data_IF_608497550767
#
_entry.id   IF_608497550767
#
_cell.length_a   1.000
_cell.length_b   1.000
_cell.length_c   1.000
_cell.angle_alpha   90.00
_cell.angle_beta   90.00
_cell.angle_gamma   90.00
#
_symmetry.space_group_name_H-M   'P 1'
#
loop_
_entity.id
_entity.type
_entity.pdbx_description
1 polymer ?
#
# COMPACT_ATOMS: atom_id res chain seq x y z
N UNK A 1 2.60 20.35 -19.21
CA UNK A 1 2.41 20.16 -18.04
C UNK A 1 3.83 19.65 -16.40
N UNK A 2 4.40 21.50 -15.96
CA UNK A 2 5.28 21.07 -15.15
C UNK A 2 5.06 19.72 -14.24
N UNK A 3 6.13 19.36 -14.20
CA UNK A 3 6.33 17.81 -12.90
C UNK A 3 5.91 18.68 -11.53
N UNK A 4 5.24 18.75 -11.01
CA UNK A 4 5.12 19.10 -9.60
C UNK A 4 5.64 17.52 -8.78
N UNK A 5 6.60 17.72 -8.19
CA UNK A 5 6.90 17.02 -7.47
C UNK A 5 6.35 17.05 -5.66
N UNK A 6 4.78 17.11 -5.93
CA UNK A 6 4.33 17.60 -4.76
C UNK A 6 4.50 16.31 -3.75
N UNK A 7 4.80 15.04 -3.62
CA UNK A 7 5.68 14.31 -2.13
C UNK A 7 6.77 14.47 -2.41
N UNK A 8 8.08 14.83 -3.00
CA UNK A 8 9.34 14.95 -2.71
C UNK A 8 10.00 14.87 -1.23
N UNK A 9 10.60 13.35 -1.22
CA UNK A 9 10.94 12.91 -0.35
C UNK A 9 9.81 12.37 0.93
N UNK A 10 8.61 12.27 0.65
CA UNK A 10 7.56 11.95 1.42
C UNK A 10 7.48 9.99 1.41
N UNK A 11 6.94 9.82 2.52
CA UNK A 11 6.82 8.40 2.68
C UNK A 11 5.67 7.86 2.83
N UNK A 12 5.43 7.16 1.77
CA UNK A 12 3.85 7.22 1.20
C UNK A 12 3.47 5.34 1.66
N UNK A 13 2.40 5.22 2.53
CA UNK A 13 1.67 3.87 2.44
C UNK A 13 1.01 3.53 1.76
N UNK A 14 1.14 2.69 0.88
CA UNK A 14 -0.18 2.04 0.33
C UNK A 14 -0.72 0.55 0.49
N UNK A 15 -1.99 0.20 0.78
CA UNK A 15 -2.67 -1.14 1.12
C UNK A 15 -2.82 -1.67 -0.11
N UNK A 16 -2.97 -3.12 -0.07
CA UNK A 16 -3.48 -3.64 -1.08
C UNK A 16 -2.82 -3.47 -2.57
N UNK A 17 -1.68 -2.80 -2.84
CA UNK A 17 -1.11 -2.00 -3.82
C UNK A 17 0.29 -2.86 -4.80
N UNK A 18 -0.32 -4.32 -4.85
CA UNK A 18 -0.02 -5.45 -5.49
C UNK A 18 -0.50 -5.23 -7.36
N UNK A 19 -1.36 -4.47 -6.96
CA UNK A 19 -2.26 -4.42 -8.19
C UNK A 19 -3.14 -3.63 -8.16
N UNK A 20 -4.04 -3.30 -9.77
CA UNK A 20 -5.17 -2.31 -9.79
C UNK A 20 -4.61 -0.90 -9.23
N UNK A 21 -5.64 -0.20 -8.69
CA UNK A 21 -5.72 0.62 -7.57
C UNK A 21 -4.70 1.40 -7.09
N UNK A 22 -4.47 0.56 -6.36
CA UNK A 22 -3.32 0.39 -5.34
C UNK A 22 -2.17 0.52 -6.46
N UNK A 23 -1.61 -0.52 -6.85
CA UNK A 23 -0.15 0.00 -7.37
C UNK A 23 -0.01 1.32 -8.05
N UNK A 24 -1.90 1.59 -9.42
CA UNK A 24 -1.21 2.55 -10.18
C UNK A 24 -0.96 4.00 -8.65
N UNK A 25 -1.72 3.58 -7.65
CA UNK A 25 -1.59 4.63 -6.79
C UNK A 25 -0.32 4.92 -5.98
N UNK A 26 0.35 4.09 -5.75
CA UNK A 26 2.00 3.92 -5.16
C UNK A 26 3.12 4.28 -6.64
N UNK A 27 2.63 4.18 -7.55
CA UNK A 27 3.45 4.03 -8.52
C UNK A 27 3.42 5.79 -9.12
N UNK A 28 2.15 6.49 -9.15
CA UNK A 28 1.76 8.13 -8.97
C UNK A 28 2.43 8.67 -7.97
N UNK A 29 2.38 8.29 -6.78
CA UNK A 29 2.93 9.10 -5.70
C UNK A 29 4.79 8.99 -5.98
N UNK A 30 5.12 7.49 -6.27
CA UNK A 30 6.73 7.23 -6.86
C UNK A 30 6.64 8.50 -7.85
N UNK A 31 6.38 8.77 -8.78
CA UNK A 31 6.74 9.63 -9.84
C UNK A 31 6.49 10.93 -9.52
N UNK A 32 5.85 11.42 -8.39
CA UNK A 32 5.48 12.92 -8.00
C UNK A 32 6.91 12.81 -6.52
N UNK A 33 7.60 11.79 -6.70
CA UNK A 33 8.55 11.85 -5.73
C UNK A 33 8.96 11.29 -4.43
N UNK A 34 7.88 11.00 -4.05
CA UNK A 34 7.85 10.11 -2.77
C UNK A 34 8.58 8.74 -2.66
N UNK A 35 8.78 8.14 -1.35
CA UNK A 35 9.03 6.63 -1.26
C UNK A 35 8.00 5.72 -0.83
N UNK A 36 7.99 4.50 -0.97
CA UNK A 36 6.73 4.17 -1.38
C UNK A 36 6.74 2.67 -0.13
N UNK A 37 5.83 2.31 0.58
CA UNK A 37 5.48 0.99 1.28
C UNK A 37 4.75 0.69 0.94
N UNK A 38 4.81 -0.69 -0.03
CA UNK A 38 3.94 -1.32 -0.44
C UNK A 38 3.26 -2.59 0.12
N UNK A 39 2.00 -2.40 0.38
CA UNK A 39 1.56 -3.57 1.34
C UNK A 39 0.27 -4.48 0.75
N UNK A 40 0.53 -6.23 0.86
CA UNK A 40 0.15 -6.88 -0.25
C UNK A 40 0.47 -8.22 0.16
N UNK A 41 -0.75 -9.14 0.23
CA UNK A 41 -0.81 -10.27 0.57
C UNK A 41 0.39 -11.13 -0.42
N UNK A 42 0.09 -10.81 -1.78
CA UNK A 42 0.90 -11.26 -2.86
C UNK A 42 2.08 -11.18 -2.74
N UNK A 43 3.56 -11.58 -2.27
CA UNK A 43 4.37 -10.96 -2.59
C UNK A 43 5.27 -10.34 -3.90
N UNK A 44 4.70 -11.62 -4.75
CA UNK A 44 5.03 -11.30 -5.90
C UNK A 44 4.69 -10.14 -6.46
N UNK A 45 3.69 -9.64 -7.07
CA UNK A 45 2.71 -8.81 -7.27
C UNK A 45 3.25 -7.50 -6.48
N UNK A 46 3.27 -7.68 -4.93
CA UNK A 46 4.04 -6.09 -4.39
C UNK A 46 5.87 -6.11 -4.47
N UNK A 47 6.84 -7.20 -4.96
CA UNK A 47 7.72 -6.63 -5.54
C UNK A 47 7.98 -6.28 -6.76
N UNK A 48 7.17 -7.07 -7.94
CA UNK A 48 7.01 -6.28 -8.92
C UNK A 48 6.56 -4.69 -9.32
N UNK A 49 5.67 -4.26 -8.03
CA UNK A 49 5.60 -2.92 -8.21
C UNK A 49 6.70 -2.27 -7.56
N UNK A 50 7.49 -2.89 -6.52
CA UNK A 50 8.27 -2.33 -5.69
C UNK A 50 9.31 -1.77 -7.12
N UNK A 51 9.82 -2.93 -7.77
CA UNK A 51 10.82 -2.63 -8.66
C UNK A 51 10.79 -2.00 -9.41
N UNK A 52 8.87 -1.18 -9.96
CA UNK A 52 8.86 -0.43 -10.92
C UNK A 52 9.07 1.33 -10.05
N UNK A 53 8.62 1.13 -8.75
CA UNK A 53 9.08 2.00 -7.68
C UNK A 53 11.11 2.32 -7.86
N UNK A 54 11.68 1.36 -7.99
CA UNK A 54 12.92 1.87 -7.83
C UNK A 54 13.26 2.38 -9.17
N UNK A 55 13.04 1.68 -10.29
CA UNK A 55 13.10 2.72 -11.07
C UNK A 55 13.25 3.95 -11.93
N UNK A 56 12.08 4.17 -10.55
CA UNK A 56 11.84 5.66 -10.69
C UNK A 56 12.91 6.17 -9.26
N UNK A 57 13.45 5.68 -9.34
CA UNK A 57 15.41 6.52 -8.22
C UNK A 57 14.09 6.44 -6.83
N UNK A 58 13.44 5.57 -6.36
CA UNK A 58 12.67 6.11 -5.25
C UNK A 58 12.78 4.68 -4.54
N UNK A 59 13.02 4.89 -2.81
CA UNK A 59 12.63 3.73 -2.08
C UNK A 59 12.14 3.07 -2.49
N UNK A 60 11.49 1.47 -2.21
CA UNK A 60 10.15 0.81 -1.89
C UNK A 60 10.55 0.05 -0.49
N UNK A 61 9.76 -0.33 0.15
CA UNK A 61 9.67 -0.98 1.56
C UNK A 61 8.27 -2.22 0.70
N UNK A 62 8.75 -3.45 0.72
CA UNK A 62 7.50 -4.63 0.63
C UNK A 62 6.94 -4.88 1.46
N UNK A 63 6.06 -4.82 1.81
CA UNK A 63 5.62 -5.67 2.71
C UNK A 63 4.23 -6.60 2.58
N UNK A 64 4.35 -8.06 3.30
CA UNK A 64 3.45 -8.81 3.21
C UNK A 64 2.05 -9.22 4.62
N UNK A 65 2.19 -8.27 5.34
CA UNK A 65 1.68 -8.17 6.83
C UNK A 65 -0.14 -8.05 5.94
N UNK A 66 -0.70 -9.08 6.75
CA UNK A 66 -2.35 -9.03 6.67
C UNK A 66 -2.68 -7.60 7.53
N UNK A 67 -2.95 -6.89 6.96
CA UNK A 67 -3.52 -5.37 7.30
C UNK A 67 -5.21 -5.58 8.23
N UNK A 68 -5.78 -6.60 8.30
CA UNK A 68 -7.16 -6.54 8.61
C UNK A 68 -6.72 -7.23 10.48
N UNK A 69 -5.09 -7.50 10.48
CA UNK A 69 -4.84 -7.57 11.79
C UNK A 69 -4.24 -6.45 12.55
N UNK A 70 -4.76 -5.79 13.39
CA UNK A 70 -3.65 -4.72 14.59
C UNK A 70 -2.47 -5.03 14.58
N UNK A 71 -1.86 -6.01 15.20
CA UNK A 71 -0.69 -5.90 15.31
C UNK A 71 0.23 -6.04 14.22
N UNK A 72 -0.62 -6.52 12.73
CA UNK A 72 0.31 -6.41 11.84
C UNK A 72 0.52 -5.06 11.20
N UNK A 73 -0.76 -4.76 11.53
CA UNK A 73 -0.77 -3.10 10.98
C UNK A 73 0.48 -2.09 11.68
N UNK A 74 0.33 -2.18 13.37
CA UNK A 74 1.63 -1.80 13.96
C UNK A 74 2.87 -2.24 13.40
N UNK A 75 3.03 -3.51 13.39
CA UNK A 75 4.23 -3.95 13.03
C UNK A 75 4.60 -3.17 11.42
N UNK A 76 3.99 -3.36 10.05
CA UNK A 76 4.06 -2.71 9.12
C UNK A 76 4.84 -0.84 9.56
N UNK A 77 3.94 -0.38 10.32
CA UNK A 77 4.09 0.78 11.11
C UNK A 77 5.56 1.31 11.19
N UNK A 78 6.09 0.10 12.01
CA UNK A 78 7.14 -0.01 12.93
C UNK A 78 8.26 0.05 12.02
N UNK A 79 8.29 -1.03 10.89
CA UNK A 79 9.08 -1.27 10.01
C UNK A 79 9.28 0.03 8.78
N UNK A 80 8.41 0.73 8.57
CA UNK A 80 8.50 1.53 8.04
C UNK A 80 9.13 2.85 8.26
N UNK A 81 9.13 3.30 9.82
CA UNK A 81 9.74 3.98 10.60
C UNK A 81 11.53 3.30 10.61
N UNK A 82 11.51 2.38 11.07
CA UNK A 82 12.52 1.84 11.23
C UNK A 82 13.82 2.04 9.42
N UNK A 83 12.98 1.92 8.53
CA UNK A 83 13.74 1.69 7.59
C UNK A 83 13.60 2.89 6.34
N UNK A 84 12.32 3.92 6.61
CA UNK A 84 11.93 5.05 5.80
C UNK A 84 12.29 6.27 6.76
N UNK A 85 12.18 5.95 8.20
CA UNK A 85 12.22 6.76 8.98
C UNK A 85 11.31 7.99 9.29
N UNK A 86 10.05 7.89 8.78
CA UNK A 86 8.62 8.38 8.65
C UNK A 86 7.76 7.93 8.18
N UNK A 87 6.15 8.08 8.13
CA UNK A 87 5.45 7.96 7.34
C UNK A 87 4.51 9.28 7.31
N UNK A 88 4.23 9.76 5.88
CA UNK A 88 3.60 10.96 5.83
C UNK A 88 2.70 10.58 5.33
N UNK A 89 2.33 9.68 4.13
CA UNK A 89 0.45 9.39 3.71
C UNK A 89 0.38 7.98 4.28
N UNK A 90 -0.97 7.70 4.14
CA UNK A 90 -1.57 6.57 4.18
C UNK A 90 -2.59 6.24 3.56
N UNK A 91 -2.31 5.67 2.53
CA UNK A 91 -3.38 5.31 1.71
C UNK A 91 -4.44 3.92 1.86
N UNK A 92 -5.28 3.88 2.82
CA UNK A 92 -6.33 2.46 3.09
C UNK A 92 -6.92 2.25 2.18
N UNK A 93 -6.08 1.19 1.40
CA UNK A 93 -6.74 0.77 -0.87
C UNK A 93 -7.10 -0.42 -0.44
N UNK A 94 -6.32 -1.41 0.24
CA UNK A 94 -6.78 -2.84 0.35
C UNK A 94 -8.22 -3.07 0.93
N UNK A 95 -8.78 -3.90 -0.14
CA UNK A 95 -10.37 -4.16 0.14
C UNK A 95 -10.74 -5.29 -0.77
N UNK A 96 -11.72 -6.18 -0.01
CA UNK A 96 -12.25 -7.57 -0.69
C UNK A 96 -13.80 -6.95 -0.55
N UNK A 97 -14.18 -7.87 -1.61
CA UNK A 97 -16.02 -7.63 -1.82
C UNK A 97 -16.78 -9.21 -1.27
N UNK A 98 -17.38 -9.63 -0.65
CA UNK A 98 -18.59 -10.34 -0.57
C UNK A 98 -19.82 -10.18 -0.99
N UNK A 99 -19.93 -11.01 -2.17
CA UNK A 99 -20.98 -10.54 -3.13
C UNK A 99 -22.49 -11.32 -2.54
N UNK A 100 -23.19 -11.01 -1.92
CA UNK A 100 -24.23 -11.51 -1.37
C UNK A 100 -25.36 -9.97 -1.72
N UNK A 101 -26.41 -9.91 -1.44
CA UNK A 101 -27.78 -9.12 -0.89
C UNK A 101 -27.47 -9.03 0.08
N UNK A 102 -27.71 -7.85 0.92
CA UNK A 102 -27.35 -7.42 2.20
C UNK A 102 -28.55 -8.49 2.99
N UNK A 103 -29.89 -9.06 2.73
CA UNK A 103 -30.40 -9.81 3.29
C UNK A 103 -30.67 -11.17 3.62
N UNK A 104 -29.47 -11.79 2.24
CA UNK A 104 -28.88 -12.90 2.63
C UNK A 104 -27.35 -12.97 2.12
N UNK A 105 -26.72 -11.82 3.48
CA UNK A 105 -25.23 -12.22 4.24
C UNK A 105 -25.71 -12.80 5.66
N UNK A 106 -25.14 -13.75 5.89
CA UNK A 106 -24.55 -13.92 6.94
C UNK A 106 -24.08 -13.06 8.19
N UNK A 107 -23.78 -13.34 8.88
CA UNK A 107 -23.22 -12.20 10.19
C UNK A 107 -21.63 -12.13 10.15
N UNK A 108 -21.22 -13.98 10.13
CA UNK A 108 -19.56 -13.97 9.55
C UNK A 108 -18.86 -13.25 8.22
N UNK A 109 -20.21 -13.42 6.91
CA UNK A 109 -19.85 -12.69 5.68
C UNK A 109 -19.57 -11.35 5.70
N UNK A 110 -20.46 -10.57 6.97
CA UNK A 110 -20.41 -9.09 6.99
C UNK A 110 -19.36 -8.77 8.09
N UNK A 111 -18.73 -9.67 8.70
CA UNK A 111 -17.51 -9.50 9.54
C UNK A 111 -15.75 -9.57 8.76
N UNK A 112 -16.18 -10.75 7.99
CA UNK A 112 -15.22 -10.94 7.35
C UNK A 112 -14.29 -9.93 6.62
#
# INVERSE_FOLDING_TARGET
>A
MTKQNRFQDKVALVTGSGRGLGAATALRLAREGAHVAINDLNAENARKVAGEIEALGRKALVSTHDISQHSAAKALVDEIKSKLGRLDVLVNNAGITRDAMLHKMTEEKFDE
#
